data_IF_068883390250
#
_entry.id   IF_068883390250
#
_cell.length_a   1.000
_cell.length_b   1.000
_cell.length_c   1.000
_cell.angle_alpha   90.00
_cell.angle_beta   90.00
_cell.angle_gamma   90.00
#
_symmetry.space_group_name_H-M   'P 1'
#
loop_
_entity.id
_entity.type
_entity.pdbx_description
1 polymer ?
#
# COMPACT_ATOMS: atom_id res chain seq x y z
N UNK A 1 -10.63 25.57 -36.75
CA UNK A 1 -9.14 24.37 -37.14
C UNK A 1 -8.07 24.97 -36.34
N UNK A 2 -8.36 25.33 -35.40
CA UNK A 2 -6.74 25.37 -34.28
C UNK A 2 -6.24 24.41 -34.05
N UNK A 3 -4.88 24.62 -34.73
CA UNK A 3 -3.57 23.93 -35.40
C UNK A 3 -2.99 24.12 -33.61
N UNK A 4 -2.81 22.86 -32.82
CA UNK A 4 -2.06 22.31 -31.88
C UNK A 4 -0.07 22.61 -32.32
N UNK A 5 0.36 23.52 -31.84
CA UNK A 5 1.51 24.00 -32.28
C UNK A 5 1.73 24.95 -31.45
N UNK A 6 2.96 25.11 -30.13
CA UNK A 6 4.09 24.32 -29.74
C UNK A 6 4.15 24.18 -28.26
N UNK A 7 4.43 22.68 -27.71
CA UNK A 7 5.05 22.54 -26.59
C UNK A 7 6.56 22.45 -27.19
N UNK A 8 7.29 23.03 -26.30
CA UNK A 8 8.95 22.88 -26.40
C UNK A 8 9.84 21.95 -25.18
N UNK A 9 8.27 20.99 -24.71
CA UNK A 9 9.03 20.51 -24.07
C UNK A 9 8.70 18.98 -24.30
N UNK A 10 7.59 18.50 -25.32
CA UNK A 10 7.06 17.64 -26.33
C UNK A 10 8.48 16.78 -26.97
N UNK A 11 9.18 16.13 -26.32
CA UNK A 11 10.01 14.97 -26.78
C UNK A 11 9.54 14.22 -27.04
N UNK A 12 10.10 13.85 -28.77
CA UNK A 12 9.02 13.02 -29.86
C UNK A 12 9.15 11.83 -29.53
N UNK A 13 10.45 10.97 -28.30
CA UNK A 13 10.30 9.64 -28.35
C UNK A 13 9.64 9.15 -26.97
N UNK A 14 8.82 9.79 -26.23
CA UNK A 14 7.52 9.72 -25.34
C UNK A 14 6.89 10.01 -26.05
N UNK A 15 6.25 9.71 -26.74
CA UNK A 15 4.75 9.43 -27.05
C UNK A 15 4.20 8.99 -25.99
N UNK A 16 3.55 9.86 -24.83
CA UNK A 16 2.93 9.58 -23.63
C UNK A 16 1.55 9.23 -24.03
N UNK A 17 1.74 7.55 -24.09
CA UNK A 17 0.51 7.14 -24.43
C UNK A 17 -0.44 7.47 -23.99
N UNK A 18 -1.23 8.35 -24.42
CA UNK A 18 -2.78 9.19 -23.73
C UNK A 18 -3.22 7.89 -23.38
N UNK A 19 -3.17 6.89 -22.59
CA UNK A 19 -4.17 6.03 -22.19
C UNK A 19 -5.58 6.47 -22.35
N UNK A 20 -6.42 6.32 -23.35
CA UNK A 20 -7.80 6.43 -23.44
C UNK A 20 -8.15 6.12 -22.20
N UNK A 21 -8.61 6.18 -21.13
CA UNK A 21 -8.59 5.87 -19.74
C UNK A 21 -9.98 4.78 -20.41
N UNK A 22 -10.03 3.75 -20.42
CA UNK A 22 -11.22 3.11 -20.58
C UNK A 22 -12.04 3.19 -18.97
N UNK A 23 -13.34 3.49 -19.96
CA UNK A 23 -14.24 4.14 -18.18
C UNK A 23 -14.47 3.20 -17.80
N UNK A 24 -13.02 2.71 -16.41
CA UNK A 24 -12.91 2.39 -15.76
C UNK A 24 -13.78 3.11 -14.39
N UNK A 25 -14.61 2.41 -13.37
CA UNK A 25 -15.67 2.83 -13.02
C UNK A 25 -14.51 3.79 -11.20
N UNK A 26 -14.96 4.83 -11.40
CA UNK A 26 -13.78 5.68 -10.72
C UNK A 26 -13.48 4.93 -9.02
N UNK A 27 -14.64 3.48 -8.77
CA UNK A 27 -14.87 2.83 -7.54
C UNK A 27 -13.59 2.12 -8.07
N UNK A 28 -12.82 1.36 -8.89
CA UNK A 28 -11.23 0.62 -9.11
C UNK A 28 -10.20 1.42 -9.05
N UNK A 29 -9.97 2.77 -9.81
CA UNK A 29 -9.20 3.78 -9.07
C UNK A 29 -8.90 4.31 -8.16
N UNK A 30 -10.21 3.74 -7.09
CA UNK A 30 -10.27 3.98 -5.79
C UNK A 30 -9.94 2.83 -4.82
N UNK A 31 -10.38 1.67 -5.10
CA UNK A 31 -10.64 0.67 -4.52
C UNK A 31 -8.98 -0.25 -4.55
N UNK A 32 -8.61 0.02 -5.44
CA UNK A 32 -7.12 -0.40 -6.12
C UNK A 32 -6.22 -0.18 -4.93
N UNK A 33 -5.89 1.10 -5.02
CA UNK A 33 -4.93 1.35 -3.63
C UNK A 33 -5.29 1.06 -2.31
N UNK A 34 -6.74 1.17 -2.00
CA UNK A 34 -7.08 0.86 -0.32
C UNK A 34 -7.00 -0.70 -0.28
N UNK A 35 -7.25 -1.91 -1.42
CA UNK A 35 -6.97 -3.12 -1.28
C UNK A 35 -5.33 -3.31 -0.77
N UNK A 36 -4.82 -2.85 -1.80
CA UNK A 36 -3.24 -3.26 -1.99
C UNK A 36 -2.79 -2.54 -0.63
N UNK A 37 -3.16 -1.66 -0.25
CA UNK A 37 -2.81 -0.75 1.05
C UNK A 37 -2.93 -1.96 2.75
N UNK A 38 -4.25 -2.52 2.43
CA UNK A 38 -4.94 -2.90 3.38
C UNK A 38 -4.30 -4.51 3.46
N UNK A 39 -4.06 -5.03 2.32
CA UNK A 39 -3.20 -6.44 1.89
C UNK A 39 -2.11 -6.16 2.77
N UNK A 40 -1.07 -5.45 2.07
CA UNK A 40 0.13 -4.91 3.04
C UNK A 40 0.25 -4.94 3.94
N UNK A 41 -0.44 -4.21 4.74
CA UNK A 41 -0.58 -3.86 6.07
C UNK A 41 -1.05 -4.57 7.01
N UNK A 42 -2.20 -5.67 6.59
CA UNK A 42 -2.41 -6.76 7.32
C UNK A 42 -1.16 -7.61 7.49
N UNK A 43 -0.74 -8.48 6.48
CA UNK A 43 0.58 -9.11 6.46
C UNK A 43 1.81 -8.35 7.50
N UNK A 44 1.98 -7.19 7.19
CA UNK A 44 3.28 -6.40 8.14
C UNK A 44 2.73 -6.59 9.89
N UNK A 45 1.34 -6.07 9.64
CA UNK A 45 1.04 -5.85 11.29
C UNK A 45 0.74 -7.07 11.90
N UNK A 46 0.46 -8.41 11.31
CA UNK A 46 0.69 -9.65 11.54
C UNK A 46 1.84 -10.01 11.96
N UNK A 47 2.71 -10.18 11.59
CA UNK A 47 4.26 -10.31 11.72
C UNK A 47 4.82 -9.77 12.51
N UNK A 48 4.66 -7.93 12.28
CA UNK A 48 5.34 -7.48 13.60
C UNK A 48 4.35 -7.39 14.78
N UNK A 49 3.35 -7.61 14.84
CA UNK A 49 2.55 -8.37 16.37
C UNK A 49 3.38 -9.89 16.71
N UNK A 50 3.71 -11.23 16.01
CA UNK A 50 4.00 -11.78 15.75
C UNK A 50 5.47 -12.01 16.32
N UNK A 51 6.33 -10.69 16.13
CA UNK A 51 7.74 -10.77 16.33
C UNK A 51 7.67 -9.88 17.99
N UNK A 52 6.46 -8.87 18.51
CA UNK A 52 7.11 -7.67 19.37
C UNK A 52 5.93 -8.17 20.26
N UNK A 53 5.04 -8.84 19.96
CA UNK A 53 4.12 -9.50 20.90
C UNK A 53 4.32 -10.42 21.96
N UNK A 54 5.61 -11.66 21.38
CA UNK A 54 6.32 -12.48 21.90
C UNK A 54 7.56 -12.20 22.94
N UNK A 55 7.54 -10.99 23.26
CA UNK A 55 8.72 -11.07 24.18
C UNK A 55 8.95 -11.99 25.33
N UNK A 56 7.51 -11.89 26.03
CA UNK A 56 7.18 -12.29 27.30
C UNK A 56 6.70 -13.78 27.21
N UNK A 57 6.44 -14.34 25.90
CA UNK A 57 6.46 -15.89 25.33
C UNK A 57 7.92 -16.21 25.36
N UNK A 58 9.07 -15.59 25.34
CA UNK A 58 10.07 -16.14 25.08
C UNK A 58 10.81 -16.66 26.63
N UNK A 59 9.81 -16.00 27.27
CA UNK A 59 10.37 -16.68 28.63
C UNK A 59 9.78 -18.07 29.25
N UNK A 60 8.74 -18.11 28.37
CA UNK A 60 7.70 -18.92 28.91
C UNK A 60 7.66 -20.70 27.69
N UNK A 61 8.83 -20.45 27.05
CA UNK A 61 9.01 -21.51 26.51
C UNK A 61 9.50 -22.86 26.62
N UNK A 62 9.14 -23.02 28.38
CA UNK A 62 9.98 -24.53 28.95
C UNK A 62 9.27 -26.19 28.75
N UNK A 63 7.83 -24.91 28.63
CA UNK A 63 6.58 -26.24 28.76
C UNK A 63 5.95 -26.60 27.71
N UNK A 64 6.10 -25.97 26.19
CA UNK A 64 5.32 -26.77 25.35
C UNK A 64 3.88 -27.21 25.58
N UNK A 65 2.80 -26.12 25.92
CA UNK A 65 0.81 -26.55 25.84
C UNK A 65 0.38 -25.96 24.37
N UNK A 66 -0.37 -26.57 23.95
CA UNK A 66 -1.34 -26.29 22.83
C UNK A 66 -1.96 -24.57 23.30
N UNK A 67 -1.33 -24.02 24.45
CA UNK A 67 -2.22 -22.66 24.09
C UNK A 67 -1.14 -22.05 23.64
N UNK A 68 -0.20 -22.08 23.79
CA UNK A 68 1.08 -21.26 23.20
C UNK A 68 0.96 -21.01 21.75
N UNK A 69 0.01 -22.35 20.80
CA UNK A 69 -0.41 -22.11 19.25
C UNK A 69 -1.58 -20.89 19.26
N UNK A 70 -2.20 -21.22 20.07
CA UNK A 70 -3.80 -20.12 19.93
C UNK A 70 -3.23 -19.17 20.20
N UNK A 71 -2.42 -18.56 21.71
CA UNK A 71 -2.18 -17.15 21.61
C UNK A 71 -1.25 -16.31 20.61
N UNK A 72 -0.44 -17.23 20.04
CA UNK A 72 0.05 -16.50 18.70
C UNK A 72 -0.09 -16.44 17.52
N UNK A 73 -1.69 -17.42 17.09
CA UNK A 73 -2.28 -16.87 16.43
C UNK A 73 -3.22 -15.91 16.61
N UNK A 74 -3.48 -15.73 17.73
CA UNK A 74 -4.46 -14.58 18.15
C UNK A 74 -3.64 -13.10 18.31
N UNK A 75 -2.46 -13.02 18.78
CA UNK A 75 -1.39 -12.13 18.47
C UNK A 75 -1.17 -11.89 16.66
N UNK A 76 -1.19 -12.52 15.95
CA UNK A 76 -1.25 -12.68 14.57
C UNK A 76 -2.41 -11.74 14.05
N UNK A 77 -3.72 -12.09 14.50
CA UNK A 77 -4.70 -11.89 13.81
C UNK A 77 -5.11 -10.73 14.26
N UNK A 78 -4.55 -9.84 15.70
CA UNK A 78 -4.67 -8.92 15.98
C UNK A 78 -4.04 -7.90 15.62
N UNK A 79 -2.73 -7.75 15.29
CA UNK A 79 -1.85 -7.31 14.07
C UNK A 79 -2.30 -7.43 12.92
N UNK A 80 -2.78 -8.27 12.23
CA UNK A 80 -3.00 -8.14 11.13
C UNK A 80 -4.62 -7.28 11.06
N UNK A 81 -5.59 -7.16 11.50
CA UNK A 81 -6.75 -6.24 12.24
C UNK A 81 -6.20 -4.91 12.04
N UNK A 82 -5.03 -4.65 13.48
CA UNK A 82 -4.51 -3.41 13.38
C UNK A 82 -4.05 -2.97 12.16
N UNK A 83 -3.06 -3.61 10.78
CA UNK A 83 -2.14 -3.86 10.08
C UNK A 83 -3.11 -3.40 9.08
N UNK A 84 -4.46 -4.02 9.00
CA UNK A 84 -5.41 -3.72 7.50
C UNK A 84 -5.89 -2.03 7.85
N UNK A 85 -6.02 -1.93 9.28
CA UNK A 85 -6.59 -0.50 9.58
C UNK A 85 -5.59 0.56 9.05
N UNK A 86 -3.87 0.53 9.29
CA UNK A 86 -3.28 1.30 8.74
C UNK A 86 -2.80 1.69 7.44
N UNK A 87 -2.99 0.24 6.64
CA UNK A 87 -3.21 0.19 5.28
C UNK A 87 -3.81 1.18 4.71
N UNK A 88 -5.25 0.69 5.02
CA UNK A 88 -6.89 1.39 4.97
C UNK A 88 -6.59 2.83 4.81
N UNK A 89 -5.84 3.15 6.03
CA UNK A 89 -6.17 4.94 5.88
C UNK A 89 -4.90 4.84 4.99
N UNK A 90 -4.01 4.50 4.66
CA UNK A 90 -2.87 4.95 3.98
C UNK A 90 -3.06 4.82 1.84
N UNK A 91 -4.42 3.84 2.06
CA UNK A 91 -4.87 3.60 1.28
C UNK A 91 -5.93 4.67 0.53
N UNK A 92 -7.04 5.01 1.36
CA UNK A 92 -7.66 5.46 1.53
C UNK A 92 -7.15 7.34 0.63
N UNK A 93 -5.91 7.77 1.79
CA UNK A 93 -5.31 8.93 1.35
C UNK A 93 -4.79 9.04 -0.23
N UNK A 94 -4.08 7.58 -0.57
CA UNK A 94 -3.72 7.68 -1.67
C UNK A 94 -4.76 7.92 -2.63
N UNK A 95 -5.78 6.80 -2.24
CA UNK A 95 -6.76 6.58 -3.40
C UNK A 95 -7.87 8.40 -3.71
N UNK A 96 -7.95 8.83 -2.82
CA UNK A 96 -8.26 9.86 -3.06
C UNK A 96 -7.05 11.12 -3.84
N UNK A 97 -6.32 10.83 -3.47
CA UNK A 97 -4.94 11.75 -4.66
C UNK A 97 -5.13 11.54 -5.77
N UNK A 98 -5.57 10.02 -6.15
CA UNK A 98 -5.41 8.74 -7.29
C UNK A 98 -6.62 10.03 -8.17
N UNK A 99 -8.41 9.92 -7.51
CA UNK A 99 -8.73 10.31 -7.96
C UNK A 99 -9.02 11.73 -8.52
N UNK A 100 -8.34 12.95 -7.80
CA UNK A 100 -8.20 13.99 -8.14
C UNK A 100 -7.08 14.05 -9.09
N UNK A 101 -6.35 13.44 -9.34
CA UNK A 101 -5.30 13.59 -10.36
C UNK A 101 -5.50 12.76 -11.72
N UNK A 102 -6.45 12.16 -11.94
CA UNK A 102 -6.56 10.90 -12.89
C UNK A 102 -6.63 11.41 -13.83
N UNK A 103 -7.22 13.01 -14.50
CA UNK A 103 -7.49 13.69 -15.64
C UNK A 103 -6.16 14.54 -15.95
N UNK A 104 -5.49 14.50 -15.01
CA UNK A 104 -3.87 15.42 -15.29
C UNK A 104 -3.11 14.53 -15.88
N UNK A 105 -2.04 15.39 -17.08
CA UNK A 105 -0.99 15.57 -17.36
C UNK A 105 -0.05 14.72 -16.77
N UNK A 106 0.07 15.00 -15.67
CA UNK A 106 0.76 14.55 -14.41
C UNK A 106 0.35 14.05 -13.50
N UNK A 107 -0.58 13.03 -13.95
CA UNK A 107 -1.09 12.14 -12.79
C UNK A 107 -0.02 10.84 -12.11
N UNK A 108 0.40 10.16 -13.12
CA UNK A 108 1.68 9.24 -12.76
C UNK A 108 2.69 9.44 -12.07
N UNK A 109 2.92 10.70 -12.04
CA UNK A 109 4.06 11.83 -11.04
C UNK A 109 3.32 12.14 -9.86
N UNK A 110 2.29 12.69 -9.70
CA UNK A 110 1.44 12.57 -8.48
C UNK A 110 0.82 11.22 -7.76
N UNK A 111 1.13 10.26 -8.81
CA UNK A 111 0.40 8.36 -7.61
C UNK A 111 1.91 8.55 -7.28
N UNK A 112 3.16 8.49 -8.15
CA UNK A 112 4.42 7.86 -7.84
C UNK A 112 4.52 8.74 -6.17
N UNK A 113 4.59 10.01 -6.15
CA UNK A 113 4.84 10.87 -5.04
C UNK A 113 3.64 10.33 -3.99
N UNK A 114 2.55 10.27 -4.07
CA UNK A 114 1.53 10.13 -3.04
C UNK A 114 2.05 8.59 -2.33
N UNK A 115 2.47 7.58 -3.19
CA UNK A 115 2.57 6.08 -3.08
C UNK A 115 4.42 5.95 -2.36
N UNK A 116 4.48 7.27 -2.89
CA UNK A 116 6.18 7.23 -2.39
C UNK A 116 6.42 7.93 -0.56
N UNK A 117 5.29 8.74 -0.15
CA UNK A 117 5.15 9.54 1.03
C UNK A 117 4.98 8.86 1.51
N UNK A 118 3.44 9.11 1.60
CA UNK A 118 2.07 8.95 2.03
C UNK A 118 1.98 7.25 3.21
N UNK A 119 2.62 6.12 2.56
CA UNK A 119 2.82 4.82 2.37
C UNK A 119 3.60 4.80 3.51
N UNK A 120 4.94 5.27 3.25
CA UNK A 120 6.09 5.38 4.44
C UNK A 120 6.15 6.28 5.36
N UNK A 121 5.14 7.14 5.58
CA UNK A 121 5.08 8.11 6.76
C UNK A 121 3.84 7.45 7.69
N UNK A 122 2.60 6.30 6.89
CA UNK A 122 2.09 6.01 7.11
C UNK A 122 2.40 5.03 8.09
N UNK A 123 3.56 4.07 7.93
CA UNK A 123 3.93 3.04 8.31
C UNK A 123 4.33 3.01 9.41
N UNK A 124 5.74 4.01 8.91
CA UNK A 124 6.39 4.71 10.27
C UNK A 124 6.24 5.17 11.56
N UNK A 125 4.95 5.93 11.24
CA UNK A 125 4.40 6.90 12.07
C UNK A 125 3.59 5.70 12.86
N UNK A 126 2.65 5.08 12.97
CA UNK A 126 1.45 4.20 12.88
C UNK A 126 2.43 3.28 14.02
N UNK A 127 2.95 2.16 12.89
CA UNK A 127 3.89 1.50 13.52
C UNK A 127 4.71 1.87 15.05
N UNK A 128 5.05 3.05 14.92
CA UNK A 128 5.89 3.75 16.01
C UNK A 128 4.95 3.89 17.42
N UNK A 129 4.22 4.27 16.99
CA UNK A 129 3.12 4.26 17.91
C UNK A 129 2.73 2.83 18.46
N UNK A 130 2.12 1.81 18.13
CA UNK A 130 1.53 0.26 18.18
C UNK A 130 2.93 -0.45 18.48
N UNK A 131 4.05 -0.47 18.60
CA UNK A 131 5.14 -0.77 18.86
C UNK A 131 5.69 -0.26 20.60
N UNK A 132 5.74 -0.80 21.53
CA UNK A 132 6.03 -0.39 22.42
C UNK A 132 6.09 1.31 23.35
N UNK A 133 5.99 1.58 24.27
CA UNK A 133 5.94 2.97 24.42
C UNK A 133 7.39 3.53 24.03
N UNK A 134 7.78 4.80 22.70
CA UNK A 134 9.15 4.81 22.63
C UNK A 134 10.08 5.39 23.55
N UNK A 135 10.04 5.60 24.74
CA UNK A 135 10.84 6.03 26.15
C UNK A 135 11.41 4.48 26.45
N UNK A 136 11.09 3.56 26.03
CA UNK A 136 11.35 2.09 26.57
C UNK A 136 12.52 1.29 25.69
N UNK A 137 12.27 1.74 24.02
CA UNK A 137 13.41 1.20 23.27
C UNK A 137 14.44 2.13 22.81
N UNK A 138 15.29 0.71 23.19
CA UNK A 138 16.97 1.63 23.20
C UNK A 138 16.90 2.31 21.57
N UNK A 139 17.37 3.31 21.52
CA UNK A 139 18.01 4.16 20.00
C UNK A 139 18.37 3.20 18.91
N UNK A 140 19.35 2.24 19.45
CA UNK A 140 19.61 1.29 17.98
C UNK A 140 18.20 0.15 17.77
N UNK A 141 17.64 0.42 18.58
CA UNK A 141 15.92 -0.86 18.61
C UNK A 141 15.19 -0.09 17.52
N UNK A 142 15.01 1.57 18.22
CA UNK A 142 13.68 2.41 17.57
C UNK A 142 14.41 2.87 15.96
N UNK A 143 15.76 3.08 15.79
CA UNK A 143 16.76 3.45 14.68
C UNK A 143 15.83 2.25 13.73
N UNK A 144 16.62 1.24 13.93
CA UNK A 144 16.42 -0.27 13.01
C UNK A 144 14.84 -0.53 12.66
N UNK A 145 14.33 -0.53 13.93
CA UNK A 145 12.55 -0.79 13.52
C UNK A 145 12.17 0.29 12.59
N UNK A 146 12.09 1.62 12.24
CA UNK A 146 12.02 2.85 11.90
C UNK A 146 12.55 2.48 10.13
N UNK A 147 13.58 2.33 10.58
CA UNK A 147 14.13 1.52 8.88
C UNK A 147 13.75 0.57 8.07
N UNK A 148 13.37 -0.28 8.93
CA UNK A 148 12.43 -1.29 8.59
C UNK A 148 11.12 -1.13 7.77
N UNK A 149 10.61 -0.83 9.23
CA UNK A 149 9.14 0.20 8.82
C UNK A 149 9.10 0.94 7.03
N UNK A 150 10.22 2.22 7.03
CA UNK A 150 10.68 2.84 5.97
C UNK A 150 10.41 1.78 4.71
N UNK A 151 11.26 0.96 4.87
CA UNK A 151 11.58 0.05 3.31
C UNK A 151 9.88 -1.30 3.17
N UNK A 152 9.65 -1.39 4.30
CA UNK A 152 8.28 -2.01 3.94
C UNK A 152 6.95 -1.16 3.26
N UNK A 153 7.14 0.21 3.92
CA UNK A 153 6.19 1.54 3.26
C UNK A 153 6.91 1.52 2.12
N UNK A 154 8.14 2.02 1.38
CA UNK A 154 8.36 2.00 0.31
C UNK A 154 7.97 0.97 -0.55
N UNK A 155 8.22 -0.39 -0.44
CA UNK A 155 7.76 -1.23 -0.95
C UNK A 155 6.04 -1.75 -1.27
N UNK A 156 5.37 -0.69 0.06
CA UNK A 156 3.99 -0.90 -0.08
C UNK A 156 3.70 0.29 -1.19
N UNK A 157 4.29 1.28 -1.29
CA UNK A 157 4.22 2.75 -2.39
C UNK A 157 4.46 2.01 -3.47
N UNK A 158 5.77 1.15 -3.86
CA UNK A 158 5.62 0.48 -4.94
C UNK A 158 4.72 -0.42 -5.51
N UNK A 159 4.53 -1.09 -4.77
CA UNK A 159 3.46 -2.79 -5.02
C UNK A 159 1.83 -1.83 -5.34
N UNK A 160 1.61 -0.51 -4.50
CA UNK A 160 0.32 0.28 -5.16
C UNK A 160 0.78 0.88 -6.61
N UNK A 161 1.64 1.43 -6.48
CA UNK A 161 2.28 2.34 -7.70
C UNK A 161 1.63 1.47 -8.84
N UNK A 162 2.74 0.56 -9.04
CA UNK A 162 2.90 -0.78 -10.12
C UNK A 162 1.20 -1.03 -10.40
N UNK A 163 0.53 -0.83 -9.68
CA UNK A 163 -1.01 -1.32 -10.03
C UNK A 163 -1.48 -0.59 -10.51
N UNK A 164 -1.63 1.03 -9.73
CA UNK A 164 -2.02 1.76 -11.13
C UNK A 164 -1.77 2.49 -12.34
N UNK A 165 -0.37 1.56 -12.26
CA UNK A 165 0.10 1.80 -13.96
C UNK A 165 -0.33 0.99 -14.65
N UNK A 166 -1.06 -0.44 -14.19
CA UNK A 166 -1.21 -1.72 -14.68
C UNK A 166 -2.75 -0.79 -14.75
N UNK A 167 -3.77 -0.65 -14.28
CA UNK A 167 -4.89 0.02 -14.31
C UNK A 167 -5.16 1.42 -15.38
N UNK A 168 -4.08 1.75 -15.68
CA UNK A 168 -3.88 3.06 -16.46
C UNK A 168 -3.65 2.50 -17.78
N UNK A 169 -2.89 1.42 -18.33
CA UNK A 169 -2.39 0.76 -18.75
C UNK A 169 -3.21 -0.16 -20.00
N UNK A 170 -3.72 -0.76 -19.03
CA UNK A 170 -4.66 -2.31 -19.15
C UNK A 170 -5.95 -2.47 -18.81
N UNK A 171 -6.36 -1.15 -18.17
CA UNK A 171 -7.73 -1.29 -17.59
C UNK A 171 -8.13 -1.97 -16.82
N UNK A 172 -9.14 -2.06 -16.40
CA UNK A 172 -10.14 -3.23 -15.30
C UNK A 172 -10.08 -4.79 -15.34
N UNK A 173 -8.95 -5.41 -14.53
CA UNK A 173 -8.86 -7.28 -15.06
C UNK A 173 -9.85 -7.57 -14.61
N UNK A 174 -11.07 -7.50 -14.07
CA UNK A 174 -12.02 -7.79 -13.64
C UNK A 174 -13.15 -7.64 -15.01
N UNK A 175 -13.27 -6.88 -15.94
CA UNK A 175 -14.13 -7.14 -16.91
C UNK A 175 -12.90 -7.33 -18.21
N UNK A 176 -12.48 -8.47 -19.02
CA UNK A 176 -12.41 -8.86 -20.07
C UNK A 176 -13.94 -9.40 -19.98
N UNK A 177 -13.92 -8.80 -21.60
CA UNK A 177 -15.04 -9.04 -21.81
C UNK A 177 -15.44 -10.00 -21.72
N UNK A 178 -16.72 -10.86 -21.26
CA UNK A 178 -17.43 -12.15 -21.60
C UNK A 178 -17.50 -12.11 -22.75
N UNK A 179 -16.84 -13.27 -24.06
CA UNK A 179 -16.86 -12.85 -24.94
C UNK A 179 -18.43 -13.97 -25.51
N UNK A 180 -19.44 -12.63 -26.22
CA UNK A 180 -20.61 -12.56 -26.56
C UNK A 180 -20.72 -14.45 -27.34
N UNK A 181 -21.37 -15.31 -26.56
CA UNK A 181 -21.14 -16.72 -27.43
C UNK A 181 -22.06 -16.51 -29.41
N UNK A 182 -21.24 -16.27 -29.95
CA UNK A 182 -21.92 -16.32 -31.48
C UNK A 182 -22.70 -17.49 -31.51
N UNK A 183 -24.25 -17.27 -31.47
CA UNK A 183 -25.36 -18.19 -31.95
C UNK A 183 -25.06 -18.16 -33.69
#
# INVERSE_FOLDING_TARGET
>A
METQQENPFASPVADAHVANTPRVDMVDWYALPVRRCMLIGGVVGGLVFLAIGSPHNFVRYGTGSTEDLWERIGSFLIGAAAGMMVGGIAGNIVGVVVILVRHARWRTVAHALACGIFCPGMFVGTFLVLSRPVPQMTLLTFVGFSCLMLLVGVGAGIYTFRGLLRLSTEGSPLRRPRREPKF
#
